data_IF_016490237029
#
_entry.id   IF_016490237029
#
_cell.length_a   1.000
_cell.length_b   1.000
_cell.length_c   1.000
_cell.angle_alpha   90.00
_cell.angle_beta   90.00
_cell.angle_gamma   90.00
#
_symmetry.space_group_name_H-M   'P 1'
#
loop_
_entity.id
_entity.type
_entity.pdbx_description
1 polymer ?
#
# COMPACT_ATOMS: atom_id res chain seq x y z
N UNK A 1 -40.96 17.24 59.70
CA UNK A 1 -40.24 16.37 58.90
C UNK A 1 -41.00 14.63 58.60
N UNK A 2 -40.90 15.11 57.15
CA UNK A 2 -41.43 14.15 56.32
C UNK A 2 -41.23 13.87 55.39
N UNK A 3 -40.66 13.23 54.49
CA UNK A 3 -40.38 12.68 52.95
C UNK A 3 -39.46 13.17 52.61
N UNK A 4 -38.38 12.57 52.87
CA UNK A 4 -36.47 11.98 52.41
C UNK A 4 -36.97 10.90 51.60
N UNK A 5 -37.44 10.30 51.19
CA UNK A 5 -37.48 9.18 50.58
C UNK A 5 -37.55 9.06 48.79
N UNK A 6 -36.62 8.26 48.43
CA UNK A 6 -36.48 8.04 46.86
C UNK A 6 -35.81 8.82 45.71
N UNK A 7 -34.91 9.31 45.66
CA UNK A 7 -34.25 9.73 44.63
C UNK A 7 -32.96 8.48 44.46
N UNK A 8 -32.87 7.05 44.15
CA UNK A 8 -32.19 6.52 43.55
C UNK A 8 -33.24 6.09 42.78
N UNK A 9 -33.47 6.62 41.68
CA UNK A 9 -34.36 6.31 40.46
C UNK A 9 -32.69 5.62 39.77
N UNK A 10 -32.34 4.47 39.71
CA UNK A 10 -31.87 3.44 38.67
C UNK A 10 -31.94 4.19 37.80
N UNK A 11 -31.13 4.54 36.87
CA UNK A 11 -31.02 4.55 35.39
C UNK A 11 -31.40 3.36 34.57
N UNK A 12 -32.45 2.78 33.92
CA UNK A 12 -32.65 1.65 33.13
C UNK A 12 -32.55 2.06 32.23
N UNK A 13 -31.36 2.11 32.17
CA UNK A 13 -30.30 1.97 30.48
C UNK A 13 -31.57 0.49 30.17
N UNK A 14 -32.47 0.86 29.26
CA UNK A 14 -33.13 0.16 28.48
C UNK A 14 -32.64 -0.80 27.74
N UNK A 15 -33.46 -2.20 28.29
CA UNK A 15 -32.76 -3.58 27.40
C UNK A 15 -32.32 -3.61 26.65
N UNK A 16 -33.11 -2.24 25.73
CA UNK A 16 -32.85 -2.14 23.88
C UNK A 16 -31.66 -1.81 23.84
N UNK A 17 -30.49 -0.59 24.81
CA UNK A 17 -29.52 -0.42 24.70
C UNK A 17 -28.43 -1.25 24.70
N UNK A 18 -28.73 -1.89 25.62
CA UNK A 18 -28.06 -3.56 26.07
C UNK A 18 -27.86 -4.51 24.48
N UNK A 19 -28.40 -4.57 23.80
CA UNK A 19 -29.55 -4.94 22.72
C UNK A 19 -28.48 -4.19 21.06
N UNK A 20 -28.89 -2.82 21.67
CA UNK A 20 -27.54 -2.11 20.63
C UNK A 20 -26.61 -2.30 20.83
N UNK A 21 -25.32 -2.54 21.71
CA UNK A 21 -24.22 -2.26 22.32
C UNK A 21 -23.63 -3.76 22.42
N UNK A 22 -24.14 -4.94 22.36
CA UNK A 22 -24.12 -6.07 21.94
C UNK A 22 -22.63 -6.16 23.24
N UNK A 23 -22.67 -6.89 24.11
CA UNK A 23 -22.04 -7.11 24.92
C UNK A 23 -21.34 -9.03 24.50
N UNK A 24 -21.75 -9.67 23.34
CA UNK A 24 -21.70 -10.68 23.29
C UNK A 24 -21.27 -11.01 22.09
N UNK A 25 -20.67 -10.31 21.52
CA UNK A 25 -20.35 -9.79 19.90
C UNK A 25 -19.10 -10.82 19.25
N UNK A 26 -19.62 -11.71 18.76
CA UNK A 26 -19.09 -12.34 17.92
C UNK A 26 -20.03 -12.52 16.54
N UNK A 27 -20.88 -11.99 16.50
CA UNK A 27 -22.29 -12.08 15.69
C UNK A 27 -22.40 -10.44 15.06
N UNK A 28 -21.90 -9.58 15.63
CA UNK A 28 -21.57 -8.57 15.48
C UNK A 28 -20.34 -7.76 14.14
N UNK A 29 -19.11 -8.90 14.62
CA UNK A 29 -18.05 -8.32 13.88
C UNK A 29 -18.13 -8.37 12.48
N UNK A 30 -17.54 -8.03 11.75
CA UNK A 30 -17.14 -8.56 10.62
C UNK A 30 -16.39 -9.44 9.92
N UNK A 31 -16.70 -10.06 9.38
CA UNK A 31 -15.50 -11.84 8.59
C UNK A 31 -15.05 -11.27 8.35
N UNK A 32 -13.68 -11.25 8.12
CA UNK A 32 -12.72 -10.70 6.77
C UNK A 32 -11.84 -12.36 6.89
N UNK A 33 -11.31 -12.64 5.69
CA UNK A 33 -10.42 -13.47 5.05
C UNK A 33 -8.98 -13.18 5.80
N UNK A 34 -8.04 -13.73 6.17
CA UNK A 34 -6.27 -13.57 6.36
C UNK A 34 -5.96 -14.66 5.26
N UNK A 35 -6.17 -15.81 4.88
CA UNK A 35 -5.61 -16.47 4.04
C UNK A 35 -6.97 -16.45 2.76
N UNK A 36 -5.95 -16.26 1.72
CA UNK A 36 -7.26 -16.14 0.21
C UNK A 36 -6.69 -17.22 -0.56
N UNK A 37 -5.74 -17.82 -0.18
CA UNK A 37 -5.26 -19.36 -0.62
C UNK A 37 -6.26 -20.91 -0.73
N UNK A 38 -6.62 -20.61 0.39
CA UNK A 38 -7.82 -21.69 1.03
C UNK A 38 -9.02 -21.28 0.83
N UNK A 39 -9.59 -20.29 0.46
CA UNK A 39 -10.78 -20.05 0.21
C UNK A 39 -11.33 -19.88 -1.19
N UNK A 40 -12.59 -20.32 -1.25
CA UNK A 40 -13.24 -20.29 -2.66
C UNK A 40 -14.27 -19.06 -2.97
N UNK A 41 -13.80 -18.52 -3.99
CA UNK A 41 -15.13 -17.21 -4.29
C UNK A 41 -16.38 -17.66 -3.90
N UNK A 42 -16.97 -18.73 -3.97
CA UNK A 42 -18.62 -19.07 -2.93
C UNK A 42 -18.55 -18.17 -1.45
N UNK A 43 -17.50 -18.56 -0.67
CA UNK A 43 -17.20 -18.76 0.70
C UNK A 43 -17.23 -17.35 0.58
N UNK A 44 -16.43 -16.77 -0.33
CA UNK A 44 -16.31 -15.22 -0.02
C UNK A 44 -17.72 -14.54 0.13
N UNK A 45 -17.95 -14.66 -1.15
CA UNK A 45 -19.80 -14.28 -1.39
C UNK A 45 -20.84 -14.61 -0.39
N UNK A 46 -20.28 -15.33 0.56
CA UNK A 46 -21.39 -15.57 1.23
C UNK A 46 -21.30 -15.12 3.30
N UNK A 47 -19.77 -14.81 2.93
CA UNK A 47 -19.25 -13.80 4.42
C UNK A 47 -19.73 -12.38 3.99
N UNK A 48 -19.54 -12.48 2.40
CA UNK A 48 -19.75 -10.99 2.33
C UNK A 48 -21.25 -10.46 1.95
N UNK A 49 -22.44 -11.27 2.08
CA UNK A 49 -23.87 -11.09 2.16
C UNK A 49 -23.82 -10.45 3.94
N UNK A 50 -23.17 -11.44 4.57
CA UNK A 50 -22.90 -11.47 5.78
C UNK A 50 -22.95 -10.26 6.62
N UNK A 51 -21.96 -9.57 6.31
CA UNK A 51 -20.91 -8.44 6.54
C UNK A 51 -22.17 -7.24 5.49
N UNK A 52 -22.77 -7.61 4.81
CA UNK A 52 -23.47 -6.44 4.20
C UNK A 52 -24.77 -6.05 5.21
N UNK A 53 -25.51 -7.37 5.45
CA UNK A 53 -26.13 -7.51 6.63
C UNK A 53 -26.09 -6.51 8.37
N UNK A 54 -24.53 -6.68 8.29
CA UNK A 54 -24.24 -6.02 9.87
C UNK A 54 -23.97 -4.71 9.20
N UNK A 55 -23.31 -4.62 8.08
CA UNK A 55 -23.25 -3.38 7.34
C UNK A 55 -24.80 -2.16 7.63
N UNK A 56 -25.42 -2.88 6.83
CA UNK A 56 -26.80 -2.19 6.71
C UNK A 56 -27.25 -1.94 8.29
N UNK A 57 -27.55 -2.83 8.71
CA UNK A 57 -27.83 -2.81 10.48
C UNK A 57 -26.98 -1.47 11.29
N UNK A 58 -25.82 -1.21 10.83
CA UNK A 58 -24.96 -0.18 11.41
C UNK A 58 -25.58 1.09 10.99
N UNK A 59 -25.48 1.34 10.02
CA UNK A 59 -26.04 2.52 9.03
C UNK A 59 -27.29 2.54 9.14
N UNK A 60 -28.39 1.68 9.39
CA UNK A 60 -29.95 1.96 9.74
C UNK A 60 -29.54 2.41 11.12
N UNK A 61 -28.80 1.81 12.05
CA UNK A 61 -28.94 2.39 13.13
C UNK A 61 -27.89 3.79 13.58
N UNK A 62 -26.92 4.21 12.60
CA UNK A 62 -26.74 5.53 12.74
C UNK A 62 -27.48 6.69 12.48
N UNK A 63 -28.04 6.14 11.45
CA UNK A 63 -29.27 6.69 10.49
C UNK A 63 -30.87 7.53 11.97
N UNK A 64 -31.16 6.06 12.32
CA UNK A 64 -32.05 6.37 13.26
C UNK A 64 -31.48 7.25 14.65
N UNK A 65 -30.37 7.33 15.07
CA UNK A 65 -29.45 7.90 16.31
C UNK A 65 -29.59 9.46 15.77
N UNK A 66 -29.24 9.45 14.52
CA UNK A 66 -29.40 11.16 13.99
C UNK A 66 -30.82 11.62 14.15
N UNK A 67 -31.08 11.13 13.58
CA UNK A 67 -33.33 11.02 13.61
C UNK A 67 -33.32 11.75 14.49
N UNK A 68 -33.43 10.61 15.85
CA UNK A 68 -33.57 11.05 17.33
C UNK A 68 -33.04 11.98 17.50
N UNK A 69 -31.35 12.65 17.57
CA UNK A 69 -31.12 13.89 17.63
C UNK A 69 -31.73 15.02 17.74
N UNK A 70 -31.77 15.11 16.14
CA UNK A 70 -32.72 16.17 15.51
C UNK A 70 -34.15 16.51 15.98
N UNK A 71 -35.12 15.15 16.34
CA UNK A 71 -36.29 15.50 16.53
C UNK A 71 -36.10 15.97 18.33
N UNK A 72 -35.38 15.61 18.78
CA UNK A 72 -35.08 15.80 20.57
C UNK A 72 -34.28 17.32 20.83
N UNK A 73 -34.26 18.22 19.40
CA UNK A 73 -33.49 19.24 19.34
C UNK A 73 -32.21 18.87 20.60
N UNK A 74 -31.52 18.18 20.29
CA UNK A 74 -30.09 17.88 21.05
C UNK A 74 -29.15 18.57 20.80
N UNK A 75 -28.51 19.11 22.10
CA UNK A 75 -27.38 20.47 22.26
C UNK A 75 -26.29 20.21 21.29
N UNK A 76 -26.33 19.12 20.93
CA UNK A 76 -24.62 18.90 20.13
C UNK A 76 -25.79 18.31 18.32
N UNK A 77 -25.45 18.82 17.78
CA UNK A 77 -25.22 18.51 16.35
C UNK A 77 -24.43 18.42 15.52
N UNK A 78 -24.38 16.84 15.18
CA UNK A 78 -22.93 16.27 13.80
C UNK A 78 -22.98 17.44 12.75
N UNK A 79 -22.20 18.45 12.61
CA UNK A 79 -21.91 19.61 11.81
C UNK A 79 -21.54 18.76 10.30
N UNK A 80 -20.26 18.13 11.02
CA UNK A 80 -19.57 17.57 9.42
C UNK A 80 -19.51 15.76 10.10
N UNK A 81 -20.67 14.87 9.23
CA UNK A 81 -20.74 13.88 9.04
C UNK A 81 -19.32 13.15 8.95
N UNK A 82 -18.38 12.26 9.46
CA UNK A 82 -17.55 11.55 9.29
C UNK A 82 -18.17 10.91 7.70
N UNK A 83 -17.55 10.82 6.49
CA UNK A 83 -17.38 9.94 5.21
C UNK A 83 -18.37 8.14 5.71
N UNK A 84 -18.99 7.84 4.97
CA UNK A 84 -19.03 6.54 5.17
C UNK A 84 -18.18 5.95 5.24
N UNK A 85 -17.83 4.72 6.14
CA UNK A 85 -17.29 3.92 6.01
C UNK A 85 -17.35 2.64 4.65
N UNK A 86 -16.15 2.45 4.25
CA UNK A 86 -15.67 1.68 2.85
C UNK A 86 -17.09 0.09 3.30
N UNK A 87 -17.56 -0.58 2.28
CA UNK A 87 -18.09 -1.24 2.56
C UNK A 87 -17.16 -2.68 2.81
N UNK A 88 -17.34 -3.82 3.88
CA UNK A 88 -16.48 -5.03 3.85
C UNK A 88 -16.73 -5.72 3.12
N UNK A 89 -15.81 -6.00 1.60
CA UNK A 89 -16.23 -7.12 0.67
C UNK A 89 -14.46 -7.80 0.50
N UNK A 90 -14.91 -9.09 0.75
CA UNK A 90 -13.60 -10.18 0.64
C UNK A 90 -13.25 -10.58 -0.56
N UNK A 91 -14.69 -10.41 -0.96
CA UNK A 91 -14.44 -10.77 -2.69
C UNK A 91 -14.19 -10.02 -4.11
N UNK A 92 -14.07 -8.60 -3.59
CA UNK A 92 -13.11 -7.35 -4.43
C UNK A 92 -11.15 -7.92 -3.90
N UNK A 93 -11.21 -8.07 -2.33
CA UNK A 93 -10.03 -8.21 -2.02
C UNK A 93 -9.51 -9.90 -2.72
N UNK A 94 -10.49 -10.70 -2.65
CA UNK A 94 -10.00 -12.30 -3.87
C UNK A 94 -9.34 -12.10 -4.85
N UNK A 95 -9.88 -11.02 -5.80
CA UNK A 95 -9.40 -10.61 -6.94
C UNK A 95 -8.40 -10.05 -7.03
N UNK A 96 -8.38 -8.70 -6.07
CA UNK A 96 -6.92 -8.28 -6.23
C UNK A 96 -5.90 -9.33 -5.60
N UNK A 97 -6.06 -10.42 -4.89
CA UNK A 97 -5.21 -11.27 -4.42
C UNK A 97 -4.68 -11.75 -5.76
N UNK A 98 -5.74 -12.72 -6.47
CA UNK A 98 -5.59 -13.30 -7.64
C UNK A 98 -4.49 -12.98 -8.75
N UNK A 99 -5.23 -11.45 -8.77
CA UNK A 99 -4.45 -10.57 -9.99
C UNK A 99 -2.72 -10.29 -9.34
N UNK A 100 -2.83 -10.08 -7.99
CA UNK A 100 -1.38 -9.55 -7.50
C UNK A 100 -0.59 -11.23 -8.29
N UNK A 101 -1.51 -12.40 -7.65
CA UNK A 101 -0.28 -13.67 -7.62
C UNK A 101 -0.26 -14.28 -8.88
N UNK A 102 -0.32 -13.62 -10.22
CA UNK A 102 -0.14 -14.14 -11.50
C UNK A 102 1.28 -14.56 -11.72
N UNK A 103 1.77 -15.49 -11.80
CA UNK A 103 2.97 -16.06 -12.63
C UNK A 103 3.62 -14.87 -13.52
N UNK A 104 4.52 -14.09 -13.47
CA UNK A 104 4.74 -13.19 -14.51
C UNK A 104 5.98 -13.31 -15.07
N UNK A 105 6.74 -12.85 -16.46
CA UNK A 105 8.02 -12.60 -16.33
C UNK A 105 8.80 -11.98 -15.49
N UNK A 106 9.67 -12.27 -14.35
CA UNK A 106 10.08 -10.71 -13.51
C UNK A 106 11.22 -9.91 -13.90
N UNK A 107 11.50 -10.25 -15.17
CA UNK A 107 12.72 -9.51 -16.09
C UNK A 107 11.83 -8.53 -16.78
N UNK A 108 10.85 -8.58 -17.51
CA UNK A 108 9.73 -7.55 -18.19
C UNK A 108 9.23 -7.19 -16.80
N UNK A 109 8.54 -7.27 -15.82
CA UNK A 109 8.37 -7.12 -15.11
C UNK A 109 8.89 -5.93 -14.32
N UNK A 110 10.37 -6.26 -14.21
CA UNK A 110 11.38 -5.11 -13.41
C UNK A 110 11.50 -3.68 -14.17
N UNK A 111 11.74 -4.48 -15.59
CA UNK A 111 11.78 -3.53 -17.30
C UNK A 111 10.57 -2.27 -16.97
N UNK A 112 9.40 -3.03 -16.86
CA UNK A 112 8.16 -2.49 -17.03
C UNK A 112 8.05 -1.20 -15.76
N UNK A 113 8.16 -1.53 -14.17
CA UNK A 113 8.65 -0.76 -13.12
C UNK A 113 9.70 0.73 -13.35
N UNK A 114 10.50 -0.39 -13.70
CA UNK A 114 11.39 0.94 -13.85
C UNK A 114 11.40 1.92 -15.00
N UNK A 115 10.72 1.35 -16.40
CA UNK A 115 10.50 2.28 -16.95
C UNK A 115 8.97 3.61 -16.36
N UNK A 116 8.39 2.59 -15.87
CA UNK A 116 7.07 3.85 -15.51
C UNK A 116 7.62 4.94 -14.42
N UNK A 117 8.40 4.47 -14.17
CA UNK A 117 9.20 5.17 -12.94
C UNK A 117 10.74 6.30 -13.36
N UNK A 118 10.82 6.15 -14.52
CA UNK A 118 11.46 7.01 -15.80
C UNK A 118 10.92 8.07 -16.36
N UNK A 119 9.26 7.40 -16.45
CA UNK A 119 8.47 8.23 -17.22
C UNK A 119 7.53 8.99 -16.27
N UNK A 120 7.90 9.12 -14.56
CA UNK A 120 7.08 10.01 -14.01
C UNK A 120 6.32 9.55 -13.00
N UNK A 121 5.96 8.56 -13.30
CA UNK A 121 5.21 7.55 -12.63
C UNK A 121 5.24 7.04 -11.27
N UNK A 122 4.53 6.86 -10.14
CA UNK A 122 4.61 6.23 -8.92
C UNK A 122 4.24 5.01 -8.38
N UNK A 123 5.26 4.10 -8.03
CA UNK A 123 4.61 2.53 -7.28
C UNK A 123 3.73 2.81 -6.08
N UNK A 124 2.88 2.28 -6.05
CA UNK A 124 2.09 2.42 -4.81
C UNK A 124 1.84 0.73 -4.58
N UNK A 125 1.68 0.04 -3.14
CA UNK A 125 1.35 -1.50 -2.38
C UNK A 125 -0.08 -1.03 -2.26
N UNK A 126 -0.60 0.01 -2.52
CA UNK A 126 -2.26 -0.28 -2.01
C UNK A 126 -2.67 1.35 -2.68
N UNK A 127 -3.32 1.06 -3.87
CA UNK A 127 -4.22 1.67 -4.64
C UNK A 127 -5.37 2.35 -3.05
N UNK A 128 -5.23 3.78 -2.50
CA UNK A 128 -6.36 4.75 -2.03
C UNK A 128 -7.48 4.84 -3.07
N UNK A 129 -8.78 5.03 -2.63
CA UNK A 129 -9.49 5.50 -3.17
C UNK A 129 -9.46 7.21 -3.56
N UNK A 130 -8.08 7.81 -3.46
CA UNK A 130 -7.74 8.94 -3.14
C UNK A 130 -6.67 9.04 -4.29
N UNK A 131 -6.28 7.66 -4.66
CA UNK A 131 -4.89 7.46 -5.31
C UNK A 131 -4.45 8.58 -7.15
N UNK A 132 -3.35 9.16 -7.14
CA UNK A 132 -3.48 9.97 -7.95
C UNK A 132 -3.01 9.35 -9.53
N UNK A 133 -3.45 9.90 -10.78
CA UNK A 133 -3.66 9.08 -12.04
C UNK A 133 -2.55 8.49 -12.36
N UNK A 134 -1.49 9.05 -11.34
CA UNK A 134 -0.21 8.63 -12.45
C UNK A 134 0.17 7.18 -11.20
N UNK A 135 -0.43 6.75 -10.39
CA UNK A 135 -0.20 5.62 -9.49
C UNK A 135 -0.04 4.19 -10.18
N UNK A 136 0.32 3.52 -9.30
CA UNK A 136 0.19 2.06 -9.96
C UNK A 136 0.99 0.89 -8.97
N UNK A 137 0.42 -0.01 -9.38
CA UNK A 137 1.04 -1.40 -8.54
C UNK A 137 2.06 -2.19 -9.16
N UNK A 138 3.09 -2.70 -9.06
CA UNK A 138 4.00 -3.41 -9.53
C UNK A 138 3.39 -4.73 -10.50
N UNK A 139 1.85 -5.16 -10.02
CA UNK A 139 1.45 -6.11 -11.03
C UNK A 139 0.69 -5.58 -12.17
N UNK A 140 1.00 -4.41 -11.94
CA UNK A 140 -0.04 -3.87 -13.18
C UNK A 140 0.86 -3.44 -14.20
N UNK A 141 1.99 -3.28 -13.94
CA UNK A 141 3.59 -2.26 -14.39
C UNK A 141 3.46 -2.92 -16.18
N UNK A 142 3.46 -4.16 -16.42
CA UNK A 142 3.26 -4.85 -17.72
C UNK A 142 2.24 -3.84 -18.54
N UNK A 143 0.99 -4.29 -18.40
CA UNK A 143 -0.15 -3.65 -18.64
C UNK A 143 -0.24 -2.09 -18.86
N UNK A 144 0.03 -1.55 -18.01
CA UNK A 144 0.29 -0.23 -17.85
C UNK A 144 0.93 0.23 -18.96
N UNK A 145 2.47 -0.04 -19.48
CA UNK A 145 3.10 0.06 -19.96
C UNK A 145 2.88 -0.26 -21.47
N UNK A 146 2.51 -1.50 -22.06
CA UNK A 146 1.56 -2.16 -23.54
C UNK A 146 0.37 -1.03 -23.40
N UNK A 147 -0.78 -0.72 -22.41
CA UNK A 147 -1.10 0.35 -23.07
C UNK A 147 -1.04 2.01 -23.21
N UNK A 148 0.13 2.50 -22.43
CA UNK A 148 0.22 3.83 -22.41
C UNK A 148 1.14 4.01 -23.50
N UNK A 149 2.21 2.93 -24.05
CA UNK A 149 3.00 3.20 -25.17
C UNK A 149 2.58 2.66 -26.58
N UNK A 150 1.42 1.78 -26.57
CA UNK A 150 0.96 0.91 -27.34
C UNK A 150 1.52 -0.11 -28.36
N UNK A 151 2.81 -0.70 -27.56
CA UNK A 151 3.67 -1.45 -27.78
C UNK A 151 3.74 -2.60 -26.74
N UNK A 152 4.49 -4.17 -27.51
CA UNK A 152 4.38 -4.81 -26.83
C UNK A 152 5.99 -4.80 -25.78
N UNK A 153 5.53 -5.13 -24.36
CA UNK A 153 6.77 -4.64 -23.55
C UNK A 153 8.46 -5.24 -23.71
N UNK A 154 8.26 -6.26 -24.62
CA UNK A 154 9.14 -7.35 -25.27
C UNK A 154 10.03 -6.20 -26.31
N UNK A 155 9.24 -5.36 -26.98
CA UNK A 155 9.59 -4.44 -28.16
C UNK A 155 10.18 -3.28 -27.43
N UNK A 156 9.69 -2.85 -26.47
CA UNK A 156 9.87 -1.74 -25.68
C UNK A 156 11.27 -1.88 -25.21
N UNK A 157 11.64 -2.92 -24.62
CA UNK A 157 12.31 -3.28 -23.90
C UNK A 157 13.51 -3.17 -24.52
N UNK A 158 13.42 -4.01 -26.19
CA UNK A 158 14.80 -4.04 -26.96
C UNK A 158 15.24 -2.93 -26.93
N UNK A 159 14.09 -2.40 -28.24
CA UNK A 159 14.68 -0.70 -28.24
C UNK A 159 15.34 0.26 -26.81
N UNK A 160 15.11 -0.25 -25.82
CA UNK A 160 15.49 0.81 -24.84
C UNK A 160 17.00 0.14 -24.41
N UNK A 161 17.12 -0.88 -24.62
CA UNK A 161 18.55 -1.59 -24.53
C UNK A 161 19.56 -0.68 -25.83
N UNK A 162 18.95 -0.81 -26.81
CA UNK A 162 19.72 -0.72 -28.12
C UNK A 162 20.08 0.96 -28.31
N UNK A 163 18.60 1.80 -27.68
CA UNK A 163 18.83 3.38 -27.32
C UNK A 163 19.83 3.44 -26.02
N UNK A 164 20.16 2.71 -24.88
CA UNK A 164 21.19 2.66 -24.00
C UNK A 164 22.23 2.14 -24.47
N UNK A 165 22.90 0.87 -25.14
CA UNK A 165 23.88 0.62 -25.86
C UNK A 165 24.43 2.09 -26.85
N UNK A 166 23.18 3.07 -27.36
CA UNK A 166 23.87 3.60 -28.55
C UNK A 166 24.69 5.04 -27.76
N UNK A 167 24.02 5.29 -26.77
CA UNK A 167 24.10 6.46 -25.77
C UNK A 167 25.51 6.12 -25.51
N UNK A 168 26.01 4.76 -25.00
CA UNK A 168 27.38 4.91 -24.50
C UNK A 168 28.50 4.39 -25.18
N UNK A 169 28.08 4.19 -26.73
CA UNK A 169 28.89 4.46 -27.70
C UNK A 169 29.18 5.58 -28.24
N UNK A 170 28.62 6.34 -27.94
CA UNK A 170 28.67 7.96 -28.48
C UNK A 170 29.24 8.84 -27.38
N UNK A 171 29.06 8.24 -26.01
CA UNK A 171 30.15 9.10 -25.33
C UNK A 171 31.28 8.46 -25.22
N UNK A 172 31.80 7.11 -25.71
CA UNK A 172 32.79 6.90 -25.97
C UNK A 172 33.53 7.14 -26.96
N UNK A 173 32.96 7.86 -27.92
CA UNK A 173 33.55 8.74 -29.46
C UNK A 173 33.71 10.01 -29.25
N UNK A 174 33.35 10.80 -28.06
CA UNK A 174 34.10 12.25 -27.95
C UNK A 174 35.44 11.82 -27.51
N UNK A 175 36.32 12.24 -28.96
CA UNK A 175 37.74 12.34 -29.01
C UNK A 175 37.78 13.81 -28.14
N UNK A 176 37.72 14.65 -27.35
CA UNK A 176 38.43 15.72 -26.99
C UNK A 176 39.78 16.18 -27.01
N UNK A 177 40.42 16.47 -28.18
CA UNK A 177 41.79 16.34 -28.50
C UNK A 177 42.61 17.28 -27.09
N UNK A 178 43.41 16.44 -26.52
CA UNK A 178 43.96 17.01 -25.51
C UNK A 178 44.66 18.16 -25.61
N UNK A 179 43.71 19.25 -25.15
CA UNK A 179 44.68 20.73 -25.32
C UNK A 179 45.79 20.34 -24.77
N UNK A 180 46.92 21.04 -25.30
CA UNK A 180 48.20 21.14 -25.24
C UNK A 180 49.32 22.00 -24.46
N UNK A 181 47.84 22.98 -23.84
CA UNK A 181 48.20 24.11 -22.83
C UNK A 181 48.62 23.65 -21.07
N UNK A 182 47.85 22.51 -20.66
CA UNK A 182 48.18 22.05 -19.37
C UNK A 182 49.62 21.56 -18.73
N UNK A 183 50.43 21.13 -20.07
CA UNK A 183 51.80 20.28 -19.77
C UNK A 183 52.90 20.96 -19.30
N UNK A 184 52.45 22.21 -19.11
CA UNK A 184 53.80 23.30 -18.53
C UNK A 184 53.82 23.46 -16.40
N UNK A 185 52.71 23.27 -16.50
CA UNK A 185 52.70 23.66 -14.72
C UNK A 185 53.00 22.16 -13.77
N UNK A 186 54.07 20.69 -14.38
CA UNK A 186 53.95 19.77 -13.74
C UNK A 186 54.98 19.64 -13.31
N UNK A 187 56.15 20.48 -13.95
CA UNK A 187 57.64 20.15 -13.53
C UNK A 187 58.38 20.48 -12.64
N UNK A 188 57.35 20.81 -11.30
CA UNK A 188 58.36 21.07 -10.14
C UNK A 188 57.42 20.44 -8.79
N UNK A 189 56.69 19.11 -9.11
CA UNK A 189 56.71 19.03 -7.71
C UNK A 189 57.58 16.97 -7.45
N UNK A 190 58.27 17.44 -6.64
CA UNK A 190 59.09 16.44 -6.02
C UNK A 190 58.06 14.87 -5.36
N UNK A 191 59.12 14.07 -6.07
CA UNK A 191 58.22 12.36 -6.22
C UNK A 191 57.96 11.79 -4.33
N UNK A 192 56.47 12.24 -4.15
CA UNK A 192 55.94 11.32 -2.76
C UNK A 192 56.20 9.72 -3.02
N UNK A 193 57.52 8.99 -2.74
CA UNK A 193 57.00 8.16 -2.55
C UNK A 193 55.71 7.18 -2.02
N UNK A 194 55.68 5.83 -3.01
CA UNK A 194 54.43 5.31 -2.74
C UNK A 194 54.36 4.84 -1.38
N UNK A 195 53.33 5.10 -0.62
CA UNK A 195 52.43 4.37 0.49
C UNK A 195 52.14 3.10 0.40
N UNK A 196 52.97 2.05 0.78
CA UNK A 196 52.26 0.38 0.84
C UNK A 196 50.38 0.43 1.43
N UNK A 197 49.78 -0.17 0.50
CA UNK A 197 48.63 -0.54 1.05
C UNK A 197 48.50 -1.72 2.04
N UNK A 198 48.27 -1.30 3.53
CA UNK A 198 48.04 -2.17 4.27
C UNK A 198 46.89 -3.14 3.75
N UNK A 199 46.66 -4.26 3.76
CA UNK A 199 45.71 -5.54 3.71
C UNK A 199 44.64 -5.30 5.00
N UNK A 200 43.54 -4.42 4.64
CA UNK A 200 42.26 -4.50 5.94
C UNK A 200 41.05 -5.84 5.60
N UNK A 201 41.17 -6.75 6.60
CA UNK A 201 40.33 -7.87 6.53
C UNK A 201 38.59 -7.74 5.80
N UNK A 202 38.35 -8.80 5.44
CA UNK A 202 36.73 -9.35 5.09
C UNK A 202 36.04 -8.81 6.00
N UNK A 203 34.88 -8.80 6.18
CA UNK A 203 33.64 -7.49 7.50
C UNK A 203 33.27 -9.35 7.79
N UNK A 204 32.94 -9.49 9.42
CA UNK A 204 32.30 -10.60 9.71
C UNK A 204 31.06 -10.71 9.65
N UNK A 205 30.60 -11.92 9.38
CA UNK A 205 29.33 -12.80 9.16
C UNK A 205 28.64 -12.64 10.78
N UNK A 206 27.41 -11.88 10.68
CA UNK A 206 26.24 -11.85 11.86
C UNK A 206 24.93 -12.61 11.52
N UNK A 207 25.22 -13.61 11.48
CA UNK A 207 23.85 -14.74 11.61
C UNK A 207 23.25 -14.88 12.64
N UNK A 208 21.98 -13.98 13.54
CA UNK A 208 21.24 -14.94 14.16
C UNK A 208 20.13 -13.25 14.88
N UNK A 209 18.94 -13.91 14.27
CA UNK A 209 18.09 -13.84 15.20
C UNK A 209 17.57 -15.22 15.37
N UNK A 210 17.49 -16.22 16.21
CA UNK A 210 16.41 -17.10 16.28
C UNK A 210 15.07 -16.50 17.03
N UNK A 211 13.69 -16.68 16.98
CA UNK A 211 12.53 -16.40 18.00
C UNK A 211 12.76 -17.68 18.26
N UNK A 212 12.74 -18.16 19.50
CA UNK A 212 12.01 -19.59 20.03
C UNK A 212 11.17 -18.77 21.46
N UNK A 213 10.21 -19.79 21.51
CA UNK A 213 8.84 -19.47 21.92
C UNK A 213 8.98 -19.61 23.57
N UNK A 214 8.15 -18.38 24.44
CA UNK A 214 8.29 -18.99 25.96
C UNK A 214 6.64 -19.10 26.25
N UNK A 215 5.92 -19.88 26.38
CA UNK A 215 5.15 -20.45 27.56
C UNK A 215 3.49 -19.51 26.92
#
# INVERSE_FOLDING_TARGET
MERLKSFANKHRISSSLNNLLGTENQQQQYHYIADFDKVSEEECILLDKKNNDIYKKNCDLYRHMIEKMKRQNALFTIENPPAAPEQPNNYSKLMCYKMRNVEKNVRLQTFAVMYLLEVGHTVTYYKTSDGGENEFEPHEAIELCERQFGDNINNLFKRHQENKMNTMKKSKSINIPPTYDDMRAVASAPPLYPQQLSSSAPPANRNYFNYSDNK
#
